data_IF_429535703252
#
_entry.id   IF_429535703252
#
_cell.length_a   1.000
_cell.length_b   1.000
_cell.length_c   1.000
_cell.angle_alpha   90.00
_cell.angle_beta   90.00
_cell.angle_gamma   90.00
#
_symmetry.space_group_name_H-M   'P 1'
#
loop_
_entity.id
_entity.type
_entity.pdbx_description
1 polymer ?
#
# COMPACT_ATOMS: atom_id res chain seq x y z
N UNK A 1 21.97 -11.95 -2.68
CA UNK A 1 21.73 -12.91 -1.75
C UNK A 1 22.46 -12.48 -0.05
N UNK A 2 21.93 -13.50 0.61
CA UNK A 2 22.85 -13.29 2.11
C UNK A 2 23.74 -14.49 2.05
N UNK A 3 25.03 -14.02 3.10
CA UNK A 3 26.11 -14.77 2.81
C UNK A 3 25.97 -16.07 3.98
N UNK A 4 24.25 -16.41 4.09
CA UNK A 4 24.32 -17.68 4.78
C UNK A 4 24.10 -19.14 4.29
N UNK A 5 24.64 -20.15 4.81
CA UNK A 5 25.31 -20.84 3.75
C UNK A 5 24.20 -22.18 4.23
N UNK A 6 24.16 -23.38 3.62
CA UNK A 6 23.00 -24.37 4.09
C UNK A 6 22.81 -24.91 5.11
N UNK A 7 23.89 -24.99 5.88
CA UNK A 7 24.37 -25.43 7.22
C UNK A 7 23.76 -24.99 7.84
N UNK A 8 23.93 -23.63 7.97
CA UNK A 8 23.38 -22.52 8.93
C UNK A 8 21.96 -22.39 8.57
N UNK A 9 21.74 -23.05 7.41
CA UNK A 9 19.99 -22.59 6.97
C UNK A 9 18.93 -23.94 8.18
N UNK A 10 19.88 -24.97 7.49
CA UNK A 10 19.44 -26.18 8.76
C UNK A 10 19.21 -25.70 10.10
N UNK A 11 20.39 -25.10 10.55
CA UNK A 11 20.76 -24.71 12.05
C UNK A 11 19.70 -23.83 12.39
N UNK A 12 19.37 -22.90 11.53
CA UNK A 12 17.90 -22.00 11.68
C UNK A 12 16.91 -22.78 12.27
N UNK A 13 16.79 -23.40 11.10
CA UNK A 13 15.14 -24.23 10.91
C UNK A 13 14.83 -25.09 12.47
N UNK A 14 16.25 -25.63 13.01
CA UNK A 14 16.36 -26.47 13.99
C UNK A 14 15.76 -25.41 15.22
N UNK A 15 16.92 -24.20 14.99
CA UNK A 15 16.72 -23.38 16.39
C UNK A 15 14.93 -22.98 16.09
N UNK A 16 14.33 -22.59 15.20
CA UNK A 16 13.25 -21.71 15.12
C UNK A 16 11.91 -22.91 14.69
N UNK A 17 12.29 -24.30 15.24
CA UNK A 17 11.23 -25.23 14.63
C UNK A 17 10.26 -25.30 15.71
N UNK A 18 9.08 -25.12 15.31
CA UNK A 18 7.73 -25.23 16.50
C UNK A 18 6.84 -27.19 16.62
N UNK A 19 6.18 -27.33 16.78
CA UNK A 19 5.91 -27.92 17.10
C UNK A 19 6.03 -29.55 16.60
N UNK A 20 6.52 -29.05 15.03
CA UNK A 20 6.48 -30.05 14.16
C UNK A 20 7.31 -29.37 12.54
N UNK A 21 7.85 -30.41 11.99
CA UNK A 21 8.44 -29.82 10.29
C UNK A 21 7.75 -28.76 9.74
N UNK A 22 8.16 -27.70 9.24
CA UNK A 22 7.63 -26.56 8.42
C UNK A 22 7.01 -26.04 9.62
N UNK A 23 6.61 -25.53 10.92
CA UNK A 23 6.48 -25.08 11.84
C UNK A 23 7.63 -24.28 12.08
N UNK A 24 7.37 -22.77 12.51
CA UNK A 24 8.44 -21.90 13.34
C UNK A 24 7.74 -21.44 14.13
N UNK A 25 8.33 -21.45 15.58
CA UNK A 25 7.89 -21.06 16.92
C UNK A 25 6.15 -21.81 17.15
N UNK A 26 5.52 -21.16 18.04
CA UNK A 26 4.20 -20.64 18.02
C UNK A 26 3.28 -19.84 17.02
N UNK A 27 3.81 -19.57 15.91
CA UNK A 27 3.36 -18.78 14.38
C UNK A 27 2.28 -20.15 14.19
N UNK A 28 1.19 -19.19 13.57
CA UNK A 28 -0.06 -19.76 12.61
C UNK A 28 0.29 -19.06 11.34
N UNK A 29 0.03 -19.80 10.31
CA UNK A 29 0.39 -18.77 8.90
C UNK A 29 -0.10 -17.18 9.27
N UNK A 30 -1.62 -16.97 9.56
CA UNK A 30 -2.01 -15.31 10.12
C UNK A 30 -1.18 -15.09 10.66
N UNK A 31 -0.75 -15.29 11.85
CA UNK A 31 0.29 -14.85 12.90
C UNK A 31 1.63 -13.75 12.48
N UNK A 32 2.25 -15.12 11.56
CA UNK A 32 3.69 -15.11 10.87
C UNK A 32 3.40 -14.01 9.99
N UNK A 33 2.25 -13.88 9.37
CA UNK A 33 1.96 -12.91 8.12
C UNK A 33 1.92 -11.53 9.23
N UNK A 34 1.40 -11.40 9.68
CA UNK A 34 1.39 -9.72 10.84
C UNK A 34 2.31 -9.76 11.71
N UNK A 35 3.31 -10.76 11.98
CA UNK A 35 4.49 -10.58 12.56
C UNK A 35 5.68 -10.14 11.40
N UNK A 36 5.60 -10.98 10.47
CA UNK A 36 6.28 -9.66 9.42
C UNK A 36 5.91 -8.80 8.58
N UNK A 37 4.44 -8.24 8.16
CA UNK A 37 3.95 -7.27 7.61
C UNK A 37 4.46 -5.91 9.15
N UNK A 38 4.28 -6.02 10.07
CA UNK A 38 4.35 -5.49 11.51
C UNK A 38 5.80 -5.03 11.48
N UNK A 39 6.47 -5.69 11.50
CA UNK A 39 8.43 -5.79 12.52
C UNK A 39 8.49 -5.05 10.68
N UNK A 40 8.54 -5.99 10.02
CA UNK A 40 9.58 -5.47 8.82
C UNK A 40 9.23 -5.10 7.38
N UNK A 41 7.39 -5.08 7.36
CA UNK A 41 6.86 -4.51 6.26
C UNK A 41 6.95 -5.13 5.12
N UNK A 42 6.99 -6.48 5.40
CA UNK A 42 7.82 -7.36 4.28
C UNK A 42 6.25 -8.75 4.08
N UNK A 43 5.72 -8.79 2.81
CA UNK A 43 4.63 -9.75 2.53
C UNK A 43 5.76 -11.22 2.63
N UNK A 44 5.88 -12.31 3.79
CA UNK A 44 6.62 -13.02 3.15
C UNK A 44 5.87 -14.40 2.86
N UNK A 45 4.34 -14.27 2.28
CA UNK A 45 3.56 -14.93 1.83
C UNK A 45 3.26 -14.61 0.39
N UNK A 46 4.05 -13.82 -0.33
CA UNK A 46 4.25 -13.27 -1.51
C UNK A 46 4.62 -14.38 -2.37
N UNK A 47 4.28 -14.84 -3.74
CA UNK A 47 4.82 -15.81 -4.55
C UNK A 47 6.41 -15.36 -4.86
N UNK A 48 6.85 -14.16 -4.30
CA UNK A 48 8.23 -14.31 -4.85
C UNK A 48 9.49 -14.87 -3.23
N UNK A 49 8.54 -15.39 -2.19
CA UNK A 49 9.06 -16.38 -1.04
C UNK A 49 8.69 -17.74 -1.03
N UNK A 50 7.96 -18.11 -2.20
CA UNK A 50 7.50 -19.75 -2.12
C UNK A 50 8.30 -20.04 -3.25
N UNK A 51 9.06 -20.54 -3.61
CA UNK A 51 10.13 -21.17 -4.30
C UNK A 51 10.28 -22.36 -4.02
N UNK A 52 11.15 -22.26 -2.60
CA UNK A 52 11.05 -23.84 -1.75
C UNK A 52 10.05 -24.06 -1.50
N UNK A 53 8.49 -24.00 -1.42
CA UNK A 53 7.42 -24.80 -0.89
C UNK A 53 6.89 -23.59 -0.18
N UNK A 54 5.42 -23.85 0.19
CA UNK A 54 4.69 -23.36 0.94
C UNK A 54 3.94 -23.13 2.70
N UNK A 55 5.39 -23.71 3.21
CA UNK A 55 5.40 -23.64 4.63
C UNK A 55 6.33 -22.55 5.04
N UNK A 56 6.23 -22.14 6.72
CA UNK A 56 6.35 -21.35 7.16
C UNK A 56 7.99 -21.36 7.08
N UNK A 57 8.62 -22.17 7.51
CA UNK A 57 10.00 -22.66 7.20
C UNK A 57 10.31 -22.60 5.86
N UNK A 58 10.10 -22.84 4.93
CA UNK A 58 10.36 -22.82 3.44
C UNK A 58 10.50 -21.68 2.64
N UNK A 59 9.11 -20.44 3.46
CA UNK A 59 9.40 -19.10 3.19
C UNK A 59 10.12 -18.64 3.64
N UNK A 60 10.21 -18.42 5.32
CA UNK A 60 11.30 -17.72 5.54
C UNK A 60 12.66 -18.41 5.27
N UNK A 61 12.83 -19.57 4.75
CA UNK A 61 14.26 -19.99 4.22
C UNK A 61 14.58 -19.35 2.72
N UNK A 62 13.37 -19.13 1.80
CA UNK A 62 13.81 -18.50 0.77
C UNK A 62 13.95 -17.11 0.66
N UNK A 63 12.97 -16.33 2.12
CA UNK A 63 13.09 -15.03 2.04
C UNK A 63 14.85 -14.74 2.73
N UNK A 64 15.46 -16.19 3.33
CA UNK A 64 16.80 -15.55 4.01
C UNK A 64 17.53 -15.79 2.68
N UNK A 65 17.52 -16.98 2.11
CA UNK A 65 18.75 -16.75 0.40
C UNK A 65 18.31 -15.17 -0.18
N UNK A 66 17.49 -14.60 -0.20
CA UNK A 66 17.01 -13.68 -1.61
C UNK A 66 17.68 -12.32 -0.59
N UNK A 67 17.30 -11.94 0.32
CA UNK A 67 17.65 -10.64 1.36
C UNK A 67 19.36 -10.68 1.39
N UNK A 68 19.60 -9.24 1.97
CA UNK A 68 20.87 -9.06 2.41
C UNK A 68 21.13 -9.14 3.63
N UNK A 69 22.23 -9.51 3.86
CA UNK A 69 22.89 -9.58 5.23
C UNK A 69 22.08 -8.92 6.69
N UNK A 70 21.78 -7.35 6.62
CA UNK A 70 21.36 -6.51 7.46
C UNK A 70 20.02 -6.74 7.85
N UNK A 71 19.29 -7.09 6.57
CA UNK A 71 17.98 -7.30 6.41
C UNK A 71 17.55 -9.39 7.02
N UNK A 72 18.27 -10.03 6.48
CA UNK A 72 18.10 -10.92 7.35
C UNK A 72 18.92 -11.42 8.99
N UNK A 73 20.05 -10.74 9.23
CA UNK A 73 20.27 -10.27 11.19
C UNK A 73 19.29 -9.47 11.34
N UNK A 74 18.47 -8.82 10.87
CA UNK A 74 17.29 -8.47 11.33
C UNK A 74 16.25 -9.14 11.92
N UNK A 75 15.75 -9.94 11.39
CA UNK A 75 14.57 -11.17 10.95
C UNK A 75 15.08 -12.04 12.10
N UNK A 76 16.12 -12.64 12.12
CA UNK A 76 16.99 -13.62 13.16
C UNK A 76 16.88 -13.12 14.40
N UNK A 77 17.69 -11.85 14.54
CA UNK A 77 16.93 -11.03 15.88
C UNK A 77 15.76 -11.53 16.16
N UNK A 78 14.65 -10.85 15.66
CA UNK A 78 13.54 -10.64 15.97
C UNK A 78 12.83 -11.42 16.44
N UNK A 79 13.09 -12.83 15.97
CA UNK A 79 12.52 -14.46 15.97
C UNK A 79 12.94 -15.02 17.19
N UNK A 80 14.70 -14.73 17.35
CA UNK A 80 15.41 -15.07 18.88
C UNK A 80 15.04 -14.33 19.73
N UNK A 81 14.88 -13.07 19.45
CA UNK A 81 13.98 -12.43 20.71
C UNK A 81 12.87 -12.83 21.17
N UNK A 82 11.79 -13.14 20.44
CA UNK A 82 10.43 -13.51 20.54
C UNK A 82 10.67 -15.13 21.07
N UNK A 83 11.42 -16.30 20.90
CA UNK A 83 11.55 -17.05 21.03
C UNK A 83 11.90 -16.97 22.84
N UNK A 84 12.74 -16.01 22.66
CA UNK A 84 13.18 -15.91 24.38
C UNK A 84 12.26 -15.03 25.02
N UNK A 85 10.74 -15.29 24.86
CA UNK A 85 10.15 -14.65 25.58
C UNK A 85 9.20 -15.22 25.73
N UNK A 86 9.23 -16.49 24.98
CA UNK A 86 7.85 -17.35 25.30
C UNK A 86 7.92 -17.74 26.34
N UNK A 87 6.44 -18.58 27.26
CA UNK A 87 6.58 -19.24 28.07
C UNK A 87 7.56 -20.32 28.18
N UNK A 88 7.77 -20.81 29.21
CA UNK A 88 8.91 -22.26 29.62
C UNK A 88 8.71 -23.10 29.34
N UNK A 89 7.02 -23.92 29.43
CA UNK A 89 6.55 -25.15 29.07
C UNK A 89 6.40 -24.90 27.73
N UNK A 90 6.58 -23.64 26.98
CA UNK A 90 6.19 -23.52 25.28
C UNK A 90 7.81 -23.26 24.41
N UNK A 91 8.67 -23.57 25.07
CA UNK A 91 9.99 -23.19 24.64
C UNK A 91 10.76 -25.09 24.39
N UNK A 92 9.71 -25.69 24.23
CA UNK A 92 10.56 -27.41 24.25
C UNK A 92 11.91 -27.27 24.62
N UNK A 93 11.87 -28.64 25.20
CA UNK A 93 13.68 -28.92 26.21
C UNK A 93 14.53 -29.49 25.13
N UNK A 94 14.31 -29.55 23.94
CA UNK A 94 14.93 -30.19 23.00
C UNK A 94 15.98 -29.14 22.66
N UNK A 95 17.10 -29.14 23.03
CA UNK A 95 18.38 -28.66 23.25
C UNK A 95 18.81 -26.91 22.55
N UNK A 96 19.62 -26.85 23.40
CA UNK A 96 20.36 -25.37 23.54
C UNK A 96 21.20 -24.97 22.31
N UNK A 97 21.98 -25.85 22.03
CA UNK A 97 23.06 -26.28 21.20
C UNK A 97 23.16 -25.18 19.80
N UNK A 98 21.79 -24.50 19.41
CA UNK A 98 22.15 -23.79 18.19
C UNK A 98 21.88 -22.53 18.46
N UNK A 99 21.41 -21.82 20.18
CA UNK A 99 21.25 -20.78 19.92
C UNK A 99 22.49 -19.64 20.15
N UNK A 100 23.59 -20.26 20.83
CA UNK A 100 24.94 -19.48 20.69
C UNK A 100 25.18 -19.09 19.04
N UNK A 101 25.30 -20.78 18.56
CA UNK A 101 25.26 -20.68 17.31
C UNK A 101 24.55 -19.38 16.02
N UNK A 102 23.38 -19.68 16.03
CA UNK A 102 22.61 -18.69 15.49
C UNK A 102 23.09 -16.87 15.79
N UNK A 103 23.80 -16.92 17.15
CA UNK A 103 23.56 -15.40 17.98
C UNK A 103 25.00 -14.99 17.51
N UNK A 104 26.30 -16.25 17.33
CA UNK A 104 27.22 -15.63 16.75
C UNK A 104 27.30 -15.46 14.63
N UNK A 105 25.98 -16.11 14.17
CA UNK A 105 25.86 -15.74 13.08
C UNK A 105 25.20 -14.45 12.79
N UNK A 106 24.22 -14.11 13.53
CA UNK A 106 23.68 -13.13 13.21
C UNK A 106 24.83 -11.63 13.80
N UNK A 107 25.66 -12.04 14.64
CA UNK A 107 26.81 -10.98 14.79
C UNK A 107 27.38 -10.90 13.53
N UNK A 108 27.80 -11.66 12.79
CA UNK A 108 28.87 -12.29 11.39
C UNK A 108 27.61 -11.45 10.15
N UNK A 109 26.30 -11.69 10.02
CA UNK A 109 25.37 -10.63 9.37
C UNK A 109 25.38 -9.24 9.80
N UNK A 110 25.43 -8.62 10.67
CA UNK A 110 25.37 -7.64 11.21
C UNK A 110 26.52 -6.66 10.68
N UNK A 111 27.86 -7.60 10.11
CA UNK A 111 29.01 -7.02 9.99
C UNK A 111 29.16 -6.42 8.53
N UNK A 112 28.25 -7.33 8.11
CA UNK A 112 27.92 -7.07 6.30
C UNK A 112 29.23 -8.09 5.43
N UNK A 113 30.18 -8.59 5.86
CA UNK A 113 30.95 -9.44 5.46
C UNK A 113 30.77 -10.62 4.66
N UNK A 114 30.21 -10.16 3.09
CA UNK A 114 29.91 -11.04 2.12
C UNK A 114 28.68 -10.89 1.60
N UNK A 115 27.51 -9.82 1.77
CA UNK A 115 26.36 -9.69 1.41
C UNK A 115 26.30 -9.22 -0.46
N UNK A 116 25.60 -10.00 -1.41
CA UNK A 116 25.22 -9.52 -2.83
C UNK A 116 24.05 -9.18 -2.49
N UNK A 117 23.52 -9.34 -1.24
CA UNK A 117 21.88 -9.18 -1.34
C UNK A 117 21.17 -7.58 -1.32
N UNK A 118 19.96 -7.53 -1.62
CA UNK A 118 19.16 -6.49 -1.80
C UNK A 118 18.02 -6.40 -0.78
N UNK A 119 17.82 -5.20 -0.16
CA UNK A 119 16.97 -5.36 1.02
C UNK A 119 15.43 -5.72 0.23
N UNK A 120 14.56 -6.40 1.18
CA UNK A 120 13.68 -7.52 0.98
C UNK A 120 12.33 -6.10 0.36
N UNK A 121 11.46 -6.45 -0.59
CA UNK A 121 10.89 -5.11 -1.41
C UNK A 121 9.56 -4.89 -0.06
N UNK A 122 9.42 -3.87 0.74
CA UNK A 122 8.47 -3.43 1.23
C UNK A 122 6.88 -3.38 1.18
N UNK A 123 6.60 -4.12 1.64
CA UNK A 123 4.53 -3.63 1.28
C UNK A 123 4.19 -2.49 1.24
N UNK A 124 4.80 -1.91 2.79
CA UNK A 124 4.63 0.21 2.32
C UNK A 124 5.79 0.91 1.85
N UNK A 125 6.30 0.87 0.39
CA UNK A 125 7.22 1.48 0.27
C UNK A 125 7.06 3.26 0.29
N UNK A 126 7.53 3.19 1.88
CA UNK A 126 7.59 4.82 2.24
C UNK A 126 7.96 5.62 1.36
N UNK A 127 8.72 5.24 0.64
CA UNK A 127 9.89 6.38 -0.76
C UNK A 127 8.61 6.64 -1.77
N UNK A 128 8.25 5.87 -1.87
CA UNK A 128 6.87 5.52 -3.16
C UNK A 128 6.14 6.94 -2.81
N UNK A 129 5.41 6.97 -1.21
CA UNK A 129 4.80 8.10 -0.91
C UNK A 129 5.38 9.46 -0.76
N UNK A 130 6.78 9.37 -0.70
CA UNK A 130 7.46 10.74 -0.91
C UNK A 130 7.59 10.84 -2.22
N UNK A 131 7.86 10.12 -3.06
CA UNK A 131 8.50 10.44 -4.24
C UNK A 131 7.07 10.95 -4.88
N UNK A 132 6.40 10.53 -4.92
CA UNK A 132 4.23 11.15 -5.23
C UNK A 132 4.11 12.39 -4.56
N UNK A 133 4.60 12.62 -3.79
CA UNK A 133 4.34 14.18 -3.15
C UNK A 133 5.05 15.02 -3.56
N UNK A 134 6.59 14.50 -3.69
CA UNK A 134 7.72 15.73 -4.28
C UNK A 134 6.95 16.15 -5.51
N UNK A 135 6.51 14.56 -6.54
CA UNK A 135 6.04 14.95 -8.06
C UNK A 135 4.87 15.65 -7.82
N UNK A 136 3.88 15.98 -7.13
CA UNK A 136 2.75 16.71 -6.54
C UNK A 136 2.88 18.24 -6.68
N UNK A 137 4.14 18.66 -5.66
CA UNK A 137 4.66 19.51 -5.57
C UNK A 137 5.32 20.37 -6.61
N UNK A 138 6.08 19.70 -7.07
CA UNK A 138 6.74 19.63 -8.56
C UNK A 138 5.31 20.48 -9.65
N UNK A 139 4.37 20.09 -9.51
CA UNK A 139 3.07 20.29 -10.09
C UNK A 139 2.84 21.73 -9.96
N UNK A 140 3.01 22.93 -9.40
CA UNK A 140 2.41 23.87 -8.88
C UNK A 140 3.81 24.61 -9.02
N UNK A 141 4.50 24.39 -9.73
CA UNK A 141 5.78 25.76 -10.63
C UNK A 141 5.41 25.31 -11.89
N UNK A 142 4.48 24.45 -13.08
CA UNK A 142 4.30 24.82 -14.07
C UNK A 142 3.16 25.66 -14.81
N UNK A 143 3.24 26.00 -15.36
CA UNK A 143 2.37 26.87 -16.50
C UNK A 143 0.79 26.33 -16.28
N UNK A 144 -0.14 27.09 -16.07
CA UNK A 144 -1.79 26.34 -16.23
C UNK A 144 -1.77 25.70 -17.12
N UNK A 145 -1.21 25.85 -18.34
CA UNK A 145 -1.86 25.17 -19.74
C UNK A 145 -1.67 23.34 -19.37
N UNK A 146 -0.17 23.27 -19.59
CA UNK A 146 0.91 22.08 -19.16
C UNK A 146 0.66 21.42 -17.85
N UNK A 147 0.08 22.27 -17.18
CA UNK A 147 -0.13 21.80 -15.44
C UNK A 147 -1.21 20.74 -15.64
N UNK A 148 -2.16 20.93 -16.33
CA UNK A 148 -3.67 20.42 -16.32
C UNK A 148 -3.26 18.42 -16.81
N UNK A 149 -2.63 18.73 -18.02
CA UNK A 149 -2.19 17.23 -18.85
C UNK A 149 -1.07 16.99 -17.78
N UNK A 150 -0.02 17.63 -16.96
CA UNK A 150 0.60 16.99 -16.21
C UNK A 150 0.13 16.16 -14.87
N UNK A 151 -0.73 16.68 -14.37
CA UNK A 151 -1.89 16.60 -13.40
C UNK A 151 -2.48 14.92 -13.75
N UNK A 152 -3.21 14.93 -14.96
CA UNK A 152 -3.35 13.79 -15.83
C UNK A 152 -2.65 12.33 -15.43
N UNK A 153 -1.22 12.99 -15.92
CA UNK A 153 -0.04 11.89 -16.05
C UNK A 153 0.22 11.71 -14.71
N UNK A 154 0.29 12.69 -13.80
CA UNK A 154 -0.09 12.27 -12.11
C UNK A 154 -0.53 11.23 -11.81
N UNK A 155 -1.70 11.23 -12.17
CA UNK A 155 -3.18 10.80 -10.79
C UNK A 155 -3.02 9.15 -11.91
N UNK A 156 -2.61 9.49 -13.19
CA UNK A 156 -2.52 8.37 -13.55
C UNK A 156 -1.63 7.41 -13.14
N UNK A 157 -0.08 7.68 -12.83
CA UNK A 157 0.74 7.01 -12.06
C UNK A 157 0.58 6.93 -10.38
N UNK A 158 0.10 7.49 -9.96
CA UNK A 158 -0.50 7.63 -8.42
C UNK A 158 -1.60 6.59 -8.87
N UNK A 159 -2.18 6.38 -8.99
CA UNK A 159 -3.42 4.88 -9.10
C UNK A 159 -2.63 3.67 -9.46
N UNK A 160 -1.99 3.46 -10.92
CA UNK A 160 -1.10 2.28 -10.76
C UNK A 160 -0.03 2.16 -10.02
N UNK A 161 0.16 3.05 -8.88
CA UNK A 161 1.18 3.00 -7.57
C UNK A 161 0.46 1.99 -6.75
N UNK A 162 -1.20 2.48 -6.58
CA UNK A 162 -2.04 2.30 -5.70
C UNK A 162 -2.70 0.42 -6.15
N UNK A 163 -2.31 0.40 -7.27
CA UNK A 163 -2.93 -0.98 -7.86
C UNK A 163 -4.44 -0.98 -8.72
N UNK A 164 -4.31 0.31 -8.87
CA UNK A 164 -5.92 0.70 -9.42
C UNK A 164 -6.28 0.50 -10.65
N UNK A 165 -5.22 -0.15 -11.85
CA UNK A 165 -4.96 -0.36 -13.01
C UNK A 165 -5.87 0.69 -13.88
N UNK A 166 -4.72 1.70 -13.86
CA UNK A 166 -5.46 3.11 -14.32
C UNK A 166 -4.92 3.10 -16.17
N UNK A 167 -5.99 3.85 -16.34
CA UNK A 167 -5.74 4.64 -17.93
C UNK A 167 -5.39 5.54 -17.99
N UNK A 168 -4.96 5.87 -19.39
CA UNK A 168 -4.83 7.37 -20.30
C UNK A 168 -5.69 7.91 -20.36
N UNK A 169 -5.92 9.03 -20.50
CA UNK A 169 -6.89 9.54 -21.19
C UNK A 169 -7.42 9.17 -22.62
N UNK A 170 -8.70 9.29 -23.05
CA UNK A 170 -9.19 8.32 -24.22
C UNK A 170 -10.18 9.38 -24.85
N UNK A 171 -10.42 9.40 -26.19
CA UNK A 171 -11.97 10.01 -26.31
C UNK A 171 -12.66 8.67 -27.28
N UNK A 172 -13.96 8.86 -26.99
CA UNK A 172 -15.13 8.11 -27.74
C UNK A 172 -15.71 9.41 -28.15
N UNK A 173 -16.85 9.15 -29.16
CA UNK A 173 -17.57 9.54 -30.47
C UNK A 173 -18.22 10.83 -29.74
N UNK A 174 -17.27 12.39 -29.84
CA UNK A 174 -17.94 13.54 -29.18
C UNK A 174 -17.51 13.66 -28.03
N UNK A 175 -16.88 13.01 -27.03
CA UNK A 175 -16.30 12.97 -25.48
C UNK A 175 -15.69 12.41 -24.98
N UNK A 176 -14.54 13.77 -24.53
CA UNK A 176 -13.00 13.10 -24.29
C UNK A 176 -12.94 12.85 -22.17
N UNK A 177 -12.58 11.76 -22.21
CA UNK A 177 -12.15 11.35 -20.59
C UNK A 177 -10.71 11.57 -20.23
N UNK A 178 -10.55 11.64 -19.17
CA UNK A 178 -8.90 12.14 -18.68
C UNK A 178 -8.65 11.50 -18.09
N UNK A 179 -9.32 9.84 -17.68
CA UNK A 179 -8.80 8.36 -17.56
C UNK A 179 -9.94 7.86 -16.79
N UNK A 180 -9.41 6.80 -16.82
CA UNK A 180 -10.20 5.47 -16.13
C UNK A 180 -9.38 4.65 -15.17
N UNK A 181 -10.21 3.73 -14.27
CA UNK A 181 -9.44 3.03 -13.12
C UNK A 181 -10.23 1.99 -12.43
N UNK A 182 -9.86 1.00 -12.23
CA UNK A 182 -10.61 0.25 -11.61
C UNK A 182 -10.31 -0.05 -9.78
N UNK A 183 -11.68 -0.02 -9.16
CA UNK A 183 -11.75 0.03 -7.65
C UNK A 183 -12.93 -0.89 -7.54
N UNK A 184 -12.22 -2.09 -6.56
CA UNK A 184 -12.85 -3.32 -6.48
C UNK A 184 -12.90 -3.95 -7.58
N UNK A 185 -14.61 -4.28 -7.97
CA UNK A 185 -15.01 -4.60 -9.57
C UNK A 185 -15.38 -3.46 -10.26
N UNK A 186 -15.66 -2.44 -9.98
CA UNK A 186 -16.09 -1.45 -10.70
C UNK A 186 -14.98 -0.42 -11.79
N UNK A 187 -15.65 0.14 -12.79
CA UNK A 187 -14.89 0.64 -13.31
C UNK A 187 -15.21 2.86 -13.11
N UNK A 188 -13.89 3.17 -12.53
CA UNK A 188 -14.26 4.58 -12.27
C UNK A 188 -13.95 5.32 -13.32
N UNK A 189 -15.03 6.02 -14.01
CA UNK A 189 -14.36 7.57 -14.86
C UNK A 189 -13.96 8.27 -14.23
N UNK A 190 -12.33 8.58 -14.97
CA UNK A 190 -12.08 10.11 -13.95
C UNK A 190 -12.68 11.43 -14.85
N UNK A 191 -12.29 12.87 -13.81
CA UNK A 191 -12.00 13.68 -14.56
C UNK A 191 -11.60 14.34 -13.67
N UNK A 192 -10.19 15.64 -14.27
CA UNK A 192 -9.17 16.09 -13.54
C UNK A 192 -9.06 17.45 -13.53
N UNK A 193 -9.45 18.10 -12.28
CA UNK A 193 -9.28 19.67 -12.87
C UNK A 193 -8.13 20.53 -12.37
N UNK A 194 -6.98 21.06 -12.27
CA UNK A 194 -6.21 21.81 -11.68
C UNK A 194 -6.55 23.18 -12.09
N UNK A 195 -6.90 23.97 -11.06
CA UNK A 195 -7.34 25.05 -10.97
C UNK A 195 -7.69 25.83 -9.54
N UNK A 196 -7.42 27.11 -9.15
CA UNK A 196 -7.20 27.68 -8.05
C UNK A 196 -8.88 27.94 -7.45
N UNK A 197 -9.88 28.09 -8.56
CA UNK A 197 -10.98 28.73 -7.99
C UNK A 197 -11.71 27.23 -7.98
N UNK A 198 -12.10 26.84 -6.73
CA UNK A 198 -13.43 25.85 -6.17
C UNK A 198 -14.55 25.45 -7.31
N UNK A 199 -14.38 24.07 -7.42
CA UNK A 199 -15.46 23.81 -8.45
C UNK A 199 -16.87 23.92 -8.50
N UNK A 200 -17.89 24.16 -9.06
CA UNK A 200 -19.24 24.15 -8.95
C UNK A 200 -19.87 23.31 -9.18
N UNK A 201 -21.50 23.79 -9.22
CA UNK A 201 -22.49 22.61 -9.24
C UNK A 201 -22.27 22.06 -10.97
N UNK A 202 -22.42 23.09 -11.63
CA UNK A 202 -22.44 23.05 -13.43
C UNK A 202 -21.36 21.74 -13.72
N UNK A 203 -20.38 22.11 -13.55
CA UNK A 203 -18.81 21.45 -13.76
C UNK A 203 -19.40 19.42 -12.86
N UNK A 204 -19.82 19.62 -11.95
CA UNK A 204 -20.07 18.03 -11.26
C UNK A 204 -21.07 17.29 -12.20
N UNK A 205 -22.52 18.31 -12.53
CA UNK A 205 -23.70 18.12 -13.32
C UNK A 205 -22.79 17.47 -14.32
N UNK A 206 -22.26 18.05 -15.22
CA UNK A 206 -21.90 18.00 -16.58
C UNK A 206 -21.07 16.86 -16.81
N UNK A 207 -20.10 16.41 -15.55
CA UNK A 207 -19.57 15.09 -15.59
C UNK A 207 -20.12 13.91 -14.63
N UNK A 208 -21.51 14.46 -14.22
CA UNK A 208 -22.03 12.97 -13.73
C UNK A 208 -22.95 12.49 -14.92
N UNK A 209 -23.44 13.58 -15.63
CA UNK A 209 -24.40 13.39 -17.08
C UNK A 209 -23.67 12.30 -17.96
N UNK A 210 -22.07 12.68 -18.18
CA UNK A 210 -20.92 11.76 -18.92
C UNK A 210 -20.92 10.32 -18.82
N UNK A 211 -21.10 10.37 -16.52
CA UNK A 211 -20.97 8.56 -16.09
C UNK A 211 -22.17 8.07 -16.79
N UNK A 212 -23.04 8.63 -16.53
CA UNK A 212 -24.78 8.25 -16.62
C UNK A 212 -25.24 7.90 -18.09
N UNK A 213 -24.34 8.03 -19.26
CA UNK A 213 -24.67 7.38 -20.44
C UNK A 213 -23.53 6.36 -20.38
N UNK A 214 -22.91 5.55 -19.70
CA UNK A 214 -22.01 4.24 -19.69
C UNK A 214 -23.15 3.30 -19.02
N UNK A 215 -22.14 1.81 -19.01
CA UNK A 215 -22.56 0.83 -18.57
C UNK A 215 -23.02 1.36 -17.01
N UNK A 216 -24.28 0.58 -16.55
CA UNK A 216 -24.30 1.26 -15.08
C UNK A 216 -23.59 0.22 -14.18
N UNK A 217 -23.07 -0.27 -14.04
CA UNK A 217 -21.79 -0.27 -13.17
C UNK A 217 -20.67 0.63 -13.35
N UNK A 218 -20.40 1.51 -14.01
CA UNK A 218 -19.79 2.65 -14.01
C UNK A 218 -20.20 3.57 -12.91
N UNK A 219 -18.72 3.90 -12.62
CA UNK A 219 -18.91 5.34 -11.98
C UNK A 219 -17.92 6.43 -11.94
N UNK A 220 -17.99 7.41 -11.04
CA UNK A 220 -17.00 8.66 -11.75
C UNK A 220 -16.33 8.77 -10.35
N UNK A 221 -14.78 9.38 -10.41
CA UNK A 221 -14.14 10.21 -9.58
C UNK A 221 -13.85 11.65 -10.51
N UNK A 222 -14.52 12.18 -9.94
CA UNK A 222 -13.71 13.92 -9.89
C UNK A 222 -12.99 14.46 -9.10
N UNK A 223 -11.84 14.52 -9.43
CA UNK A 223 -10.61 14.90 -9.00
C UNK A 223 -9.97 16.78 -9.45
N UNK A 224 -10.36 17.32 -7.49
CA UNK A 224 -10.36 19.04 -8.14
C UNK A 224 -9.14 19.75 -7.39
N UNK A 225 -7.92 19.85 -8.09
CA UNK A 225 -6.94 20.45 -6.76
C UNK A 225 -7.18 21.72 -6.08
N UNK A 226 -8.31 22.67 -6.69
CA UNK A 226 -8.84 23.81 -6.01
C UNK A 226 -9.84 23.49 -4.76
N UNK A 227 -10.38 22.30 -4.88
CA UNK A 227 -11.61 21.71 -4.05
C UNK A 227 -13.25 22.09 -4.77
N UNK A 228 -13.88 22.04 -4.32
CA UNK A 228 -15.60 22.47 -4.15
C UNK A 228 -16.21 23.18 -3.44
N UNK A 229 -17.12 24.02 -4.52
CA UNK A 229 -17.73 24.83 -3.60
C UNK A 229 -18.61 24.31 -2.53
N UNK A 230 -19.13 24.89 -1.28
CA UNK A 230 -19.73 23.78 -0.15
C UNK A 230 -21.57 24.27 -0.89
N UNK A 231 -21.65 25.29 -2.15
CA UNK A 231 -23.15 25.32 -2.53
C UNK A 231 -22.97 24.22 -3.46
N UNK A 232 -21.81 24.08 -4.47
CA UNK A 232 -21.74 22.96 -5.26
C UNK A 232 -21.93 21.64 -5.19
N UNK A 233 -21.42 21.59 -3.99
CA UNK A 233 -21.62 20.23 -3.25
C UNK A 233 -22.90 19.87 -2.88
N UNK A 234 -23.22 21.03 -1.98
CA UNK A 234 -24.90 20.55 -1.49
C UNK A 234 -26.07 20.63 -2.47
N UNK A 235 -25.68 21.28 -3.61
CA UNK A 235 -26.75 20.92 -4.63
C UNK A 235 -26.72 19.80 -5.71
N UNK A 236 -25.29 19.51 -5.27
CA UNK A 236 -25.09 17.94 -6.54
C UNK A 236 -25.56 16.66 -5.28
N UNK A 237 -25.40 16.83 -4.52
CA UNK A 237 -25.42 15.71 -3.02
C UNK A 237 -26.72 16.11 -2.42
N UNK A 238 -27.99 15.42 -3.57
CA UNK A 238 -28.95 15.06 -2.36
C UNK A 238 -29.99 14.00 -3.79
N UNK A 239 -29.26 12.82 -4.37
CA UNK A 239 -29.89 11.85 -5.06
C UNK A 239 -28.41 10.77 -5.29
N UNK A 240 -28.96 9.33 -5.41
CA UNK A 240 -28.15 8.21 -5.86
C UNK A 240 -27.06 8.42 -7.19
N UNK A 241 -26.77 9.66 -6.91
CA UNK A 241 -25.38 9.75 -7.83
C UNK A 241 -24.44 8.64 -7.89
N UNK A 242 -24.01 8.83 -8.89
CA UNK A 242 -22.53 7.39 -9.44
C UNK A 242 -21.07 7.91 -9.00
N UNK A 243 -21.00 9.26 -8.61
CA UNK A 243 -19.78 10.40 -8.45
C UNK A 243 -19.09 10.31 -7.12
N UNK A 244 -18.36 10.08 -6.91
CA UNK A 244 -17.37 10.58 -5.55
C UNK A 244 -16.45 11.73 -5.75
N UNK A 245 -15.95 12.55 -4.72
CA UNK A 245 -15.02 13.84 -5.08
C UNK A 245 -13.70 13.46 -4.65
N UNK A 246 -12.88 14.03 -4.98
CA UNK A 246 -11.62 14.14 -4.25
C UNK A 246 -11.03 15.46 -4.39
N UNK A 247 -10.52 16.08 -3.39
CA UNK A 247 -9.43 16.97 -3.33
C UNK A 247 -7.78 16.85 -3.69
N UNK A 248 -7.13 18.12 -4.17
CA UNK A 248 -5.59 18.21 -3.97
C UNK A 248 -5.20 17.88 -2.70
N UNK A 249 -5.62 18.65 -1.17
CA UNK A 249 -5.71 18.49 0.18
C UNK A 249 -5.50 16.65 0.49
N UNK A 250 -6.97 16.05 0.03
CA UNK A 250 -6.95 14.90 -0.05
C UNK A 250 -5.74 14.08 -0.40
N UNK A 251 -5.15 13.93 -1.19
CA UNK A 251 -4.56 13.58 -2.07
C UNK A 251 -2.61 13.60 -1.25
N UNK A 252 -2.72 14.96 -1.15
CA UNK A 252 -1.02 15.65 -0.61
C UNK A 252 -1.42 14.91 1.23
N UNK A 253 -2.74 14.85 2.07
CA UNK A 253 -2.76 14.65 3.47
C UNK A 253 -2.35 13.09 3.12
N UNK A 254 -3.11 12.51 2.42
CA UNK A 254 -3.14 11.38 2.56
C UNK A 254 -1.59 10.28 2.05
N UNK A 255 -1.08 11.26 1.05
CA UNK A 255 0.31 10.89 0.64
C UNK A 255 1.59 11.45 1.97
N UNK A 256 1.07 12.38 2.73
CA UNK A 256 1.75 13.07 4.07
C UNK A 256 1.98 11.60 5.25
N UNK A 257 0.88 11.57 5.23
CA UNK A 257 -0.05 10.34 6.73
C UNK A 257 0.51 8.85 5.90
N UNK A 258 1.38 8.54 5.05
CA UNK A 258 0.98 7.24 4.19
C UNK A 258 -0.05 6.00 4.11
N UNK A 259 -1.35 6.91 3.74
CA UNK A 259 -2.33 6.71 3.35
C UNK A 259 -2.61 6.04 1.71
N UNK A 260 -3.26 4.45 1.81
CA UNK A 260 -2.90 4.16 0.58
C UNK A 260 -4.17 4.70 -0.13
N UNK A 261 -3.84 5.17 -1.32
CA UNK A 261 -5.20 6.08 -2.19
C UNK A 261 -6.26 5.10 -2.39
N UNK A 262 -6.28 3.81 -2.81
CA UNK A 262 -7.17 2.81 -2.75
C UNK A 262 -8.26 2.82 -1.65
N UNK A 263 -7.29 2.48 -0.25
CA UNK A 263 -7.96 2.79 1.02
C UNK A 263 -8.74 4.32 1.51
N UNK A 264 -8.09 5.49 0.76
CA UNK A 264 -8.95 6.75 0.51
C UNK A 264 -10.14 6.78 -0.05
N UNK A 265 -10.23 6.11 -1.87
CA UNK A 265 -11.32 5.99 -2.30
C UNK A 265 -12.24 5.04 -1.60
N UNK A 266 -11.96 4.19 -1.32
CA UNK A 266 -13.02 3.06 -0.67
C UNK A 266 -13.70 3.46 1.01
N UNK A 267 -13.20 4.40 1.18
CA UNK A 267 -13.53 5.47 2.34
C UNK A 267 -14.51 6.58 2.03
N UNK A 268 -14.04 7.16 0.80
CA UNK A 268 -15.23 8.17 -0.22
C UNK A 268 -16.41 7.27 -0.63
N UNK A 269 -16.14 6.01 -0.93
CA UNK A 269 -17.40 5.37 -1.76
C UNK A 269 -18.19 4.90 -0.35
N UNK A 270 -17.68 4.88 0.64
CA UNK A 270 -18.59 4.29 1.74
C UNK A 270 -19.30 5.44 2.61
N UNK A 271 -18.70 6.72 2.54
CA UNK A 271 -19.44 7.85 3.10
C UNK A 271 -20.19 8.06 1.87
N UNK A 272 -20.12 8.14 0.93
CA UNK A 272 -20.89 8.74 -0.29
C UNK A 272 -22.22 7.84 -0.32
N UNK A 273 -22.22 6.15 -0.11
CA UNK A 273 -23.07 5.51 -0.22
C UNK A 273 -24.02 5.54 1.09
N UNK A 274 -22.91 5.82 2.40
CA UNK A 274 -24.23 6.16 3.89
C UNK A 274 -24.71 7.61 3.83
N UNK A 275 -23.77 8.55 2.85
CA UNK A 275 -24.48 9.54 3.59
C UNK A 275 -25.21 10.37 2.18
N UNK A 276 -25.15 10.17 0.81
CA UNK A 276 -25.62 10.72 -0.19
C UNK A 276 -24.40 11.87 -1.05
N UNK A 277 -23.97 12.44 0.47
CA UNK A 277 -22.58 13.26 0.16
C UNK A 277 -21.67 12.85 -1.15
N UNK A 278 -21.23 13.58 -1.98
CA UNK A 278 -20.11 13.27 -3.05
C UNK A 278 -18.67 13.52 -2.48
N UNK A 279 -18.82 14.00 -1.52
CA UNK A 279 -17.18 14.59 -0.64
C UNK A 279 -17.27 14.55 0.94
N UNK A 280 -16.42 13.96 1.11
CA UNK A 280 -16.05 14.14 2.50
C UNK A 280 -14.28 14.51 2.76
N UNK A 281 -13.72 15.26 3.51
CA UNK A 281 -12.51 15.45 3.92
C UNK A 281 -12.05 14.42 4.04
N UNK A 282 -10.37 14.10 3.73
CA UNK A 282 -9.95 12.99 4.59
C UNK A 282 -9.56 13.33 5.74
N UNK A 283 -9.39 14.03 6.82
CA UNK A 283 -9.44 14.02 8.11
C UNK A 283 -10.71 13.76 8.53
N UNK A 284 -12.02 13.88 7.75
CA UNK A 284 -13.44 13.44 8.47
C UNK A 284 -13.23 11.88 8.78
N UNK A 285 -12.74 11.45 7.76
CA UNK A 285 -12.69 10.01 7.47
C UNK A 285 -11.59 9.06 7.96
N UNK A 286 -10.58 9.87 8.34
CA UNK A 286 -9.01 9.17 9.15
C UNK A 286 -8.97 10.35 10.49
N UNK A 287 -9.97 10.29 11.14
CA UNK A 287 -9.31 11.28 12.27
C UNK A 287 -7.87 10.75 12.87
N UNK A 288 -7.10 11.81 13.18
CA UNK A 288 -5.69 12.00 14.25
C UNK A 288 -6.76 11.42 15.49
N UNK A 289 -5.10 10.36 16.08
CA UNK A 289 -5.79 9.75 17.64
C UNK A 289 -5.41 11.15 18.89
N UNK A 290 -6.59 11.66 19.10
CA UNK A 290 -6.70 12.56 19.94
C UNK A 290 -5.70 12.26 20.97
N UNK A 291 -4.36 13.15 20.87
CA UNK A 291 -3.27 13.01 21.92
C UNK A 291 -3.34 13.46 23.66
#
# INVERSE_FOLDING_TARGET
MSSIVPAELTMIDEVLRGESKGYILDFSNSTMREFFTLEFDVDLYSDDYATEGTSKASRLRSFLKQVDDTSAARVLTRLLAYRGAMPAPMRSEIRPLGEGQLLALIKRLERGDGSAGTAPRPIFNRNQYEELRDELNRLWGLDPRPRGYAFETYLKRLFDTFHLNARAPFTLVGEQIDGSFQLGHETYLLEAKWQKDPIGVLELHGFHGKVEQKASWSRGLFVSFGGFTNVGLQAFGQAAKRVICMDGQDIYEALDRNIPIDVVLERKVRHAAETGLPFAMLRQLFPLPHG
#
